data_IF_120333640193
#
_entry.id   IF_120333640193
#
_cell.length_a   1.000
_cell.length_b   1.000
_cell.length_c   1.000
_cell.angle_alpha   90.00
_cell.angle_beta   90.00
_cell.angle_gamma   90.00
#
_symmetry.space_group_name_H-M   'P 1'
#
loop_
_entity.id
_entity.type
_entity.pdbx_description
1 polymer ?
#
# COMPACT_ATOMS: atom_id res chain seq x y z
N UNK A 1 -14.45 -7.87 -47.45
CA UNK A 1 -13.63 -7.46 -46.65
C UNK A 1 -13.72 -6.49 -45.87
N UNK A 2 -14.41 -4.92 -45.85
CA UNK A 2 -14.23 -4.10 -44.97
C UNK A 2 -15.15 -4.44 -43.80
N UNK A 3 -16.28 -5.18 -43.66
CA UNK A 3 -17.00 -5.46 -43.06
C UNK A 3 -16.70 -5.83 -41.51
N UNK A 4 -15.78 -6.67 -41.75
CA UNK A 4 -15.18 -7.53 -40.59
C UNK A 4 -13.83 -6.45 -39.73
N UNK A 5 -13.15 -5.80 -40.56
CA UNK A 5 -12.34 -4.67 -39.74
C UNK A 5 -12.85 -3.52 -38.82
N UNK A 6 -14.08 -3.13 -39.65
CA UNK A 6 -15.09 -2.52 -38.93
C UNK A 6 -15.61 -2.96 -37.67
N UNK A 7 -15.97 -3.87 -37.57
CA UNK A 7 -16.50 -4.55 -36.50
C UNK A 7 -15.50 -4.86 -35.37
N UNK A 8 -14.20 -5.45 -35.66
CA UNK A 8 -13.05 -5.39 -35.17
C UNK A 8 -12.40 -4.15 -34.39
N UNK A 9 -12.96 -3.10 -35.20
CA UNK A 9 -12.14 -1.42 -34.14
C UNK A 9 -13.50 -1.32 -33.10
N UNK A 10 -14.49 -1.16 -33.71
CA UNK A 10 -15.66 -1.05 -32.65
C UNK A 10 -15.86 -1.94 -31.60
N UNK A 11 -15.14 -2.86 -31.51
CA UNK A 11 -14.95 -3.74 -30.37
C UNK A 11 -13.51 -3.48 -29.56
N UNK A 12 -12.38 -3.32 -30.36
CA UNK A 12 -11.26 -2.88 -29.14
C UNK A 12 -11.62 -1.55 -29.04
N UNK A 13 -12.17 -0.60 -29.47
CA UNK A 13 -12.38 1.02 -29.00
C UNK A 13 -13.46 0.65 -27.78
N UNK A 14 -14.76 -0.55 -27.90
CA UNK A 14 -15.41 -0.45 -26.40
C UNK A 14 -14.63 -1.00 -25.50
N UNK A 15 -13.34 -2.31 -25.96
CA UNK A 15 -12.73 -2.58 -24.58
C UNK A 15 -12.12 -1.69 -24.02
N UNK A 16 -10.92 -1.03 -24.48
CA UNK A 16 -10.45 -0.41 -24.09
C UNK A 16 -11.01 0.93 -23.18
N UNK A 17 -12.25 1.90 -23.78
CA UNK A 17 -13.29 2.63 -22.65
C UNK A 17 -13.44 1.96 -21.50
N UNK A 18 -13.93 0.55 -21.91
CA UNK A 18 -14.47 0.03 -20.50
C UNK A 18 -13.02 0.02 -19.65
N UNK A 19 -12.13 -0.46 -19.87
CA UNK A 19 -10.98 -0.58 -18.79
C UNK A 19 -10.59 0.66 -18.25
N UNK A 20 -10.70 2.13 -19.09
CA UNK A 20 -10.33 3.04 -18.56
C UNK A 20 -11.38 3.91 -17.74
N UNK A 21 -12.95 3.01 -17.94
CA UNK A 21 -13.50 3.55 -17.10
C UNK A 21 -13.93 2.90 -15.68
N UNK A 22 -13.62 1.59 -15.68
CA UNK A 22 -13.52 0.86 -14.58
C UNK A 22 -12.34 1.30 -14.09
N UNK A 23 -10.43 1.42 -14.63
CA UNK A 23 -9.94 2.45 -13.62
C UNK A 23 -10.23 3.31 -12.82
N UNK A 24 -10.89 4.78 -13.57
CA UNK A 24 -11.58 6.03 -13.13
C UNK A 24 -12.71 5.65 -11.78
N UNK A 25 -13.60 4.82 -11.98
CA UNK A 25 -14.21 4.75 -11.08
C UNK A 25 -14.04 3.65 -10.29
N UNK A 26 -12.57 3.06 -9.81
CA UNK A 26 -12.06 2.41 -8.90
C UNK A 26 -11.55 3.50 -8.29
N UNK A 27 -10.79 5.06 -8.52
CA UNK A 27 -10.68 5.90 -7.95
C UNK A 27 -11.44 6.63 -7.40
N UNK A 28 -12.63 6.99 -8.36
CA UNK A 28 -13.80 7.77 -7.65
C UNK A 28 -14.90 6.61 -6.25
N UNK A 29 -14.48 5.82 -6.39
CA UNK A 29 -15.83 5.28 -5.20
C UNK A 29 -15.18 3.87 -4.78
N UNK A 30 -14.14 3.85 -4.02
CA UNK A 30 -13.40 2.41 -4.04
C UNK A 30 -14.18 2.15 -2.50
N UNK A 31 -14.80 2.49 -2.20
CA UNK A 31 -15.81 2.18 -0.68
C UNK A 31 -17.18 1.66 -1.22
N UNK A 32 -17.69 1.69 -2.79
CA UNK A 32 -18.92 1.01 -2.63
C UNK A 32 -18.60 -0.19 -4.18
N UNK A 33 -17.02 -0.20 -4.00
CA UNK A 33 -16.39 -1.43 -4.41
C UNK A 33 -15.83 -3.00 -3.58
N UNK A 34 -16.44 -2.62 -2.06
CA UNK A 34 -16.22 -4.18 -1.20
C UNK A 34 -16.18 -5.04 -1.66
N UNK A 35 -17.83 -5.01 -2.17
CA UNK A 35 -18.64 -6.78 -2.52
C UNK A 35 -18.81 -7.05 -4.03
N UNK A 36 -18.02 -5.60 -4.52
CA UNK A 36 -17.97 -6.36 -6.50
C UNK A 36 -16.19 -6.71 -6.66
N UNK A 37 -15.38 -6.06 -5.90
CA UNK A 37 -14.26 -6.26 -6.12
C UNK A 37 -13.54 -7.24 -6.60
N UNK A 38 -14.01 -8.31 -6.19
CA UNK A 38 -13.35 -9.91 -6.52
C UNK A 38 -14.50 -10.59 -7.63
N UNK A 39 -15.34 -9.93 -7.65
CA UNK A 39 -16.04 -10.32 -9.43
C UNK A 39 -15.53 -9.63 -10.42
N UNK A 40 -15.21 -8.39 -10.23
CA UNK A 40 -14.26 -7.62 -10.93
C UNK A 40 -13.07 -7.55 -11.35
N UNK A 41 -12.04 -8.06 -9.75
CA UNK A 41 -10.63 -8.58 -10.34
C UNK A 41 -10.81 -9.76 -11.68
N UNK A 42 -11.98 -10.87 -10.96
CA UNK A 42 -11.75 -12.26 -12.02
C UNK A 42 -12.03 -11.94 -13.52
N UNK A 43 -13.60 -10.70 -13.63
CA UNK A 43 -13.46 -10.43 -14.88
C UNK A 43 -11.93 -10.12 -15.64
N UNK A 44 -11.50 -8.84 -15.08
CA UNK A 44 -10.47 -8.47 -15.43
C UNK A 44 -8.91 -8.79 -15.77
N UNK A 45 -9.29 -10.22 -14.93
CA UNK A 45 -7.56 -10.74 -15.23
C UNK A 45 -8.02 -12.22 -16.53
N UNK A 46 -9.17 -12.22 -16.66
CA UNK A 46 -9.63 -13.12 -18.10
C UNK A 46 -10.14 -12.48 -19.27
N UNK A 47 -9.85 -11.08 -18.98
CA UNK A 47 -9.67 -10.72 -20.41
C UNK A 47 -8.91 -10.70 -20.90
N UNK A 48 -8.80 -11.34 -22.50
CA UNK A 48 -7.95 -11.56 -23.03
C UNK A 48 -7.75 -10.18 -24.12
N UNK A 49 -6.71 -9.47 -23.73
CA UNK A 49 -6.31 -8.57 -25.15
C UNK A 49 -6.01 -8.66 -26.76
N UNK A 50 -5.59 -9.82 -26.74
CA UNK A 50 -5.23 -10.46 -27.97
C UNK A 50 -6.31 -10.85 -29.26
N UNK A 51 -7.94 -11.18 -28.42
CA UNK A 51 -8.82 -11.83 -29.21
C UNK A 51 -9.92 -10.44 -29.58
N UNK A 52 -9.46 -9.45 -29.12
CA UNK A 52 -10.08 -8.33 -28.67
C UNK A 52 -9.35 -6.75 -29.64
N UNK A 53 -8.24 -6.89 -29.68
CA UNK A 53 -7.66 -5.64 -30.35
C UNK A 53 -7.17 -5.94 -31.89
N UNK A 54 -7.04 -4.79 -32.27
CA UNK A 54 -6.65 -4.74 -33.47
C UNK A 54 -5.24 -4.93 -33.40
N UNK A 55 -4.77 -5.60 -34.66
CA UNK A 55 -3.17 -5.99 -34.32
C UNK A 55 -2.55 -4.77 -34.63
N UNK A 56 -1.22 -4.81 -33.47
CA UNK A 56 -0.73 -3.86 -32.93
C UNK A 56 -1.10 -2.58 -32.34
N UNK A 57 -2.66 -2.65 -31.72
CA UNK A 57 -2.83 -2.28 -30.92
C UNK A 57 -3.37 -2.71 -29.34
N UNK A 58 -2.54 -3.92 -29.24
CA UNK A 58 -3.31 -5.07 -27.85
C UNK A 58 -2.11 -4.77 -26.79
N UNK A 59 -1.18 -3.64 -26.85
CA UNK A 59 0.22 -3.09 -26.07
C UNK A 59 -0.69 -2.09 -24.87
N UNK A 60 -1.54 -1.48 -25.90
CA UNK A 60 -1.93 -0.21 -25.20
C UNK A 60 -3.31 -0.51 -24.46
N UNK A 61 -4.12 -1.91 -25.12
CA UNK A 61 -5.48 -2.43 -23.71
C UNK A 61 -4.37 -3.18 -22.44
N UNK A 62 -3.88 -3.67 -22.97
CA UNK A 62 -2.98 -4.68 -21.83
C UNK A 62 -2.50 -3.94 -21.02
N UNK A 63 -1.86 -2.81 -21.61
CA UNK A 63 -1.00 -1.57 -20.21
C UNK A 63 -2.33 -1.08 -19.60
N UNK A 64 -3.68 -0.79 -20.14
CA UNK A 64 -5.08 -0.30 -19.48
C UNK A 64 -5.73 -1.63 -18.24
N UNK A 65 -5.32 -2.43 -19.11
CA UNK A 65 -6.00 -3.61 -18.33
C UNK A 65 -5.12 -4.03 -17.04
N UNK A 66 -3.35 -3.66 -17.56
CA UNK A 66 -2.45 -3.92 -15.91
C UNK A 66 -2.83 -2.61 -14.77
N UNK A 67 -2.94 -1.45 -15.38
CA UNK A 67 -3.44 -0.48 -14.59
C UNK A 67 -4.38 -0.27 -13.84
N UNK A 68 -5.41 -1.05 -14.14
CA UNK A 68 -7.23 -1.07 -13.40
C UNK A 68 -6.96 -1.84 -12.48
N UNK A 69 -6.07 -3.39 -12.94
CA UNK A 69 -5.94 -4.27 -12.16
C UNK A 69 -5.01 -3.59 -10.73
N UNK A 70 -3.97 -3.24 -10.74
CA UNK A 70 -2.99 -2.67 -10.08
C UNK A 70 -3.86 -1.74 -9.13
N UNK A 71 -4.42 -0.26 -9.84
CA UNK A 71 -5.27 0.17 -8.74
C UNK A 71 -6.26 -0.73 -7.68
N UNK A 72 -6.65 -1.53 -7.92
CA UNK A 72 -8.40 -1.81 -7.67
C UNK A 72 -7.36 -2.82 -6.38
N UNK A 73 -6.28 -3.24 -6.60
CA UNK A 73 -4.69 -3.92 -5.85
C UNK A 73 -5.08 -3.02 -4.32
N UNK A 74 -4.46 -1.57 -5.02
CA UNK A 74 -4.07 -0.85 -4.00
C UNK A 74 -5.13 0.22 -3.54
N UNK A 75 -6.43 0.10 -4.02
CA UNK A 75 -7.78 0.71 -3.09
C UNK A 75 -8.21 -0.07 -2.06
N UNK A 76 -8.55 -1.63 -2.26
CA UNK A 76 -9.31 -2.89 -2.01
C UNK A 76 -8.63 -4.15 -1.87
N UNK A 77 -7.43 -4.17 -0.90
CA UNK A 77 -5.80 -5.30 -1.33
C UNK A 77 -6.80 -6.76 -0.73
N UNK A 78 -7.89 -6.18 0.15
CA UNK A 78 -7.83 -8.12 0.52
C UNK A 78 -8.56 -8.95 -0.42
N UNK A 79 -9.75 -8.68 -1.22
CA UNK A 79 -10.65 -9.73 -1.71
C UNK A 79 -10.41 -9.65 -3.01
N UNK A 80 -9.32 -8.40 -3.92
CA UNK A 80 -8.93 -9.18 -5.00
C UNK A 80 -7.84 -9.98 -5.04
N UNK A 81 -6.90 -9.87 -3.83
CA UNK A 81 -5.51 -10.35 -3.59
C UNK A 81 -6.24 -12.17 -3.38
N UNK A 82 -7.23 -12.61 -2.45
CA UNK A 82 -7.17 -13.67 -2.26
C UNK A 82 -8.20 -14.47 -4.11
N UNK A 83 -8.72 -13.40 -4.65
CA UNK A 83 -9.07 -14.16 -5.99
C UNK A 83 -7.80 -14.11 -6.77
N UNK A 84 -6.75 -13.60 -7.09
CA UNK A 84 -5.76 -13.55 -7.96
C UNK A 84 -5.02 -14.65 -7.55
N UNK A 85 -5.17 -14.94 -6.00
CA UNK A 85 -4.14 -16.17 -5.53
C UNK A 85 -4.69 -17.33 -5.86
N UNK A 86 -6.15 -17.61 -6.15
CA UNK A 86 -6.93 -18.31 -6.54
C UNK A 86 -7.11 -19.05 -7.84
N UNK A 87 -6.26 -17.92 -8.53
CA UNK A 87 -6.43 -17.86 -9.80
C UNK A 87 -5.16 -18.64 -10.48
N UNK A 88 -4.08 -18.09 -9.41
CA UNK A 88 -2.67 -18.57 -9.68
C UNK A 88 -2.22 -20.37 -9.98
N UNK A 89 -3.39 -20.53 -9.16
CA UNK A 89 -3.31 -22.25 -8.90
C UNK A 89 -4.54 -22.75 -9.71
N UNK A 90 -5.01 -22.34 -10.43
CA UNK A 90 -5.80 -23.04 -11.23
C UNK A 90 -5.43 -24.09 -12.56
N UNK A 91 -5.76 -24.80 -12.50
CA UNK A 91 -5.12 -25.95 -13.25
C UNK A 91 -4.99 -25.89 -14.58
N UNK A 92 -6.29 -25.11 -14.91
CA UNK A 92 -6.50 -24.78 -16.43
C UNK A 92 -5.91 -23.72 -17.33
N UNK A 93 -5.29 -22.67 -16.45
CA UNK A 93 -4.99 -21.83 -16.85
C UNK A 93 -3.58 -21.74 -17.98
N UNK A 94 -3.58 -20.56 -19.18
CA UNK A 94 -2.68 -20.54 -19.86
C UNK A 94 -1.34 -19.56 -19.44
N UNK A 95 -0.22 -20.19 -19.37
CA UNK A 95 1.57 -19.57 -18.81
C UNK A 95 1.16 -17.84 -18.37
N UNK A 96 0.35 -17.36 -19.78
CA UNK A 96 0.18 -15.88 -20.02
C UNK A 96 -0.36 -14.99 -18.66
N UNK A 97 -1.29 -15.79 -17.90
CA UNK A 97 -2.13 -15.29 -16.79
C UNK A 97 -1.69 -15.21 -15.79
N UNK A 98 -0.81 -16.11 -15.58
CA UNK A 98 -0.02 -16.32 -14.04
C UNK A 98 0.83 -15.19 -14.26
N UNK A 99 1.62 -14.99 -15.41
CA UNK A 99 2.50 -14.03 -15.63
C UNK A 99 1.91 -12.47 -15.29
N UNK A 100 0.77 -12.30 -16.08
CA UNK A 100 -0.19 -11.51 -15.70
C UNK A 100 -0.35 -11.35 -13.98
N UNK A 101 -0.31 -12.01 -13.24
CA UNK A 101 -1.20 -11.77 -11.71
C UNK A 101 -0.44 -11.40 -11.21
N UNK A 102 1.24 -12.24 -11.40
CA UNK A 102 2.32 -11.72 -10.65
C UNK A 102 2.22 -10.31 -10.96
N UNK A 103 3.11 -10.00 -12.25
CA UNK A 103 3.49 -8.70 -12.50
C UNK A 103 2.35 -7.26 -11.53
N UNK A 104 0.99 -7.50 -11.56
CA UNK A 104 -0.11 -7.35 -11.07
C UNK A 104 0.65 -7.24 -10.00
N UNK A 105 0.18 -7.90 -8.99
CA UNK A 105 0.38 -8.47 -7.51
C UNK A 105 1.81 -7.45 -6.96
N UNK A 106 2.90 -7.47 -7.97
CA UNK A 106 4.20 -6.79 -7.45
C UNK A 106 3.98 -4.98 -8.04
N UNK A 107 3.37 -5.08 -8.95
CA UNK A 107 3.06 -3.45 -9.32
C UNK A 107 2.46 -2.90 -8.32
N UNK A 108 1.82 -3.75 -7.56
CA UNK A 108 0.42 -2.84 -6.43
C UNK A 108 1.03 -3.19 -5.09
N UNK A 109 2.40 -4.03 -5.12
CA UNK A 109 3.00 -4.16 -4.16
C UNK A 109 4.10 -2.57 -3.51
N UNK A 110 4.69 -1.79 -5.03
CA UNK A 110 5.11 -1.66 -4.93
C UNK A 110 4.89 -0.09 -5.17
N UNK A 111 3.80 0.16 -5.43
CA UNK A 111 2.50 1.44 -5.01
C UNK A 111 2.36 1.46 -3.76
N UNK A 112 1.93 0.42 -2.94
CA UNK A 112 1.47 0.57 -1.31
C UNK A 112 2.69 0.40 -0.77
N UNK A 113 3.74 0.11 -0.86
CA UNK A 113 5.32 0.73 -0.70
C UNK A 113 5.55 2.56 -0.86
N UNK A 114 5.67 2.92 -1.48
CA UNK A 114 5.79 3.79 -1.98
C UNK A 114 4.72 4.89 -2.09
N UNK A 115 3.21 4.79 -0.93
CA UNK A 115 2.50 4.81 -1.04
C UNK A 115 2.93 6.68 -0.16
N UNK A 116 2.49 8.19 -0.41
CA UNK A 116 2.75 9.25 0.24
C UNK A 116 1.24 9.13 1.12
N UNK A 117 1.67 8.94 2.26
CA UNK A 117 0.44 9.29 3.07
C UNK A 117 0.60 11.02 3.26
N UNK A 118 -0.53 11.53 2.24
CA UNK A 118 -0.95 12.99 2.81
C UNK A 118 -1.89 12.65 4.21
N UNK A 119 -1.72 12.50 5.34
CA UNK A 119 -2.18 12.81 6.42
C UNK A 119 -3.65 13.76 5.72
N UNK A 120 -4.56 13.22 5.86
CA UNK A 120 -5.05 14.62 5.81
C UNK A 120 -5.22 15.64 6.98
N UNK A 121 -4.92 16.28 7.27
CA UNK A 121 -4.68 17.26 7.78
C UNK A 121 -5.92 17.15 8.48
N UNK A 122 -5.48 16.94 10.06
CA UNK A 122 -6.87 16.60 11.20
C UNK A 122 -7.14 18.21 11.38
N UNK A 123 -7.95 18.91 10.63
CA UNK A 123 -8.47 20.52 10.50
C UNK A 123 -9.62 19.84 11.09
N UNK A 124 -10.01 18.94 12.29
CA UNK A 124 -10.40 19.04 13.17
C UNK A 124 -10.75 20.88 13.69
N UNK A 125 -11.40 21.61 12.91
CA UNK A 125 -12.24 22.69 13.59
C UNK A 125 -12.65 22.03 14.56
N UNK A 126 -12.58 22.09 15.60
CA UNK A 126 -13.29 21.77 16.77
C UNK A 126 -14.90 22.37 16.79
N UNK A 127 -15.23 21.42 16.35
CA UNK A 127 -16.61 22.07 16.28
C UNK A 127 -17.62 22.24 17.77
N UNK A 128 -16.82 22.05 18.96
CA UNK A 128 -17.12 21.55 20.14
C UNK A 128 -16.43 22.64 21.40
N UNK A 129 -17.00 23.66 21.79
CA UNK A 129 -16.76 24.72 22.38
C UNK A 129 -16.99 23.73 23.96
N UNK A 130 -15.67 23.07 24.20
CA UNK A 130 -15.77 22.44 25.70
C UNK A 130 -15.26 22.71 26.60
N UNK A 131 -15.81 23.55 27.39
CA UNK A 131 -15.72 24.33 28.63
C UNK A 131 -14.33 23.66 29.47
N UNK A 132 -14.04 23.31 29.53
CA UNK A 132 -12.64 22.65 30.31
C UNK A 132 -11.81 21.64 29.41
N UNK A 133 -10.21 22.67 29.66
CA UNK A 133 -8.63 22.09 29.80
C UNK A 133 -8.37 22.16 27.70
N UNK A 134 -7.55 23.11 27.79
CA UNK A 134 -7.20 23.14 25.99
C UNK A 134 -5.87 22.18 25.49
N UNK A 135 -6.47 21.11 26.50
CA UNK A 135 -5.05 19.74 26.30
C UNK A 135 -6.04 18.53 26.26
N UNK A 136 -6.20 18.13 25.22
CA UNK A 136 -6.24 16.30 24.92
C UNK A 136 -6.38 15.34 26.06
N UNK A 137 -6.86 14.81 26.97
CA UNK A 137 -7.04 13.82 27.84
C UNK A 137 -5.63 13.21 27.51
N UNK A 138 -5.41 12.42 26.30
CA UNK A 138 -4.39 11.79 26.05
C UNK A 138 -3.08 11.97 26.14
N UNK A 139 -2.81 13.90 26.40
CA UNK A 139 -1.11 14.63 26.00
C UNK A 139 -1.27 14.80 27.66
N UNK A 140 0.08 14.51 27.87
CA UNK A 140 0.75 14.16 29.02
C UNK A 140 0.96 15.94 29.56
N UNK A 141 0.09 16.29 30.70
CA UNK A 141 0.42 17.51 30.83
C UNK A 141 1.45 18.27 31.33
N UNK A 142 1.39 19.79 30.90
CA UNK A 142 2.62 20.31 31.34
C UNK A 142 2.92 21.37 32.28
N UNK A 143 1.77 21.18 32.87
CA UNK A 143 1.83 20.94 34.67
C UNK A 143 2.09 20.45 35.50
N UNK A 144 3.79 20.57 35.78
CA UNK A 144 4.44 20.63 37.31
C UNK A 144 5.13 21.02 38.06
N UNK A 145 6.03 20.88 39.09
CA UNK A 145 6.36 21.69 39.40
C UNK A 145 7.74 22.63 39.37
N UNK A 146 7.98 23.96 39.47
CA UNK A 146 9.02 24.65 38.94
C UNK A 146 10.28 23.58 39.04
N UNK A 147 10.76 23.86 37.44
CA UNK A 147 12.18 23.08 37.09
C UNK A 147 11.81 21.93 36.09
N UNK A 148 10.67 21.65 36.15
CA UNK A 148 10.39 20.47 35.16
C UNK A 148 10.41 21.22 33.73
N UNK A 149 10.85 20.16 32.76
CA UNK A 149 10.97 20.45 31.14
C UNK A 149 10.03 20.15 30.75
N UNK A 150 9.27 20.51 29.86
CA UNK A 150 8.41 20.51 28.64
C UNK A 150 8.04 19.31 28.25
N UNK A 151 6.95 18.27 27.60
CA UNK A 151 6.93 17.19 27.42
C UNK A 151 7.52 17.71 25.48
N UNK A 152 8.46 16.60 25.09
CA UNK A 152 9.04 16.72 23.17
C UNK A 152 8.41 15.08 23.16
N UNK A 153 7.80 15.38 21.79
CA UNK A 153 7.26 14.03 21.14
C UNK A 153 8.79 13.36 20.73
N UNK A 154 9.12 12.20 20.51
CA UNK A 154 10.13 11.30 20.67
C UNK A 154 9.94 10.48 19.19
N UNK A 155 10.66 10.89 18.12
CA UNK A 155 10.28 11.01 16.68
C UNK A 155 11.10 9.07 16.90
N UNK A 156 10.71 8.11 16.81
CA UNK A 156 11.29 7.07 17.31
C UNK A 156 11.77 6.55 15.83
N UNK A 157 12.81 5.97 15.25
CA UNK A 157 13.79 5.46 14.37
C UNK A 157 13.49 4.00 14.74
N UNK A 158 12.75 3.35 15.04
CA UNK A 158 12.52 2.19 15.32
C UNK A 158 11.55 0.98 14.43
N UNK A 159 12.06 -0.23 14.52
CA UNK A 159 11.22 -0.89 13.56
C UNK A 159 9.39 -1.16 13.74
N UNK A 160 9.37 -0.66 14.96
CA UNK A 160 8.08 -0.54 15.56
C UNK A 160 7.40 0.59 15.79
N UNK A 161 7.55 1.63 15.34
CA UNK A 161 6.87 2.72 15.20
C UNK A 161 5.43 3.56 15.77
N UNK A 162 4.64 2.35 16.33
CA UNK A 162 3.47 2.64 16.02
C UNK A 162 2.61 3.07 17.87
N UNK A 163 3.85 3.41 18.34
CA UNK A 163 3.04 4.25 19.75
C UNK A 163 4.54 5.99 19.80
N UNK A 164 2.98 6.81 20.36
CA UNK A 164 3.29 7.71 20.59
C UNK A 164 4.03 8.24 21.40
N UNK A 165 5.76 8.08 21.86
CA UNK A 165 6.18 8.55 22.88
C UNK A 165 6.82 9.87 22.95
N UNK A 166 6.84 10.15 24.69
CA UNK A 166 6.59 11.64 24.46
C UNK A 166 7.66 11.26 25.85
N UNK A 167 8.79 12.13 26.11
CA UNK A 167 10.30 12.18 26.86
C UNK A 167 10.01 13.77 27.54
N UNK A 168 10.76 14.08 28.73
CA UNK A 168 10.84 15.33 29.28
C UNK A 168 12.11 15.81 28.98
N UNK A 169 12.20 16.96 28.14
CA UNK A 169 13.74 18.01 28.86
C UNK A 169 14.30 17.86 29.93
N UNK A 170 15.36 17.48 30.33
CA UNK A 170 16.17 17.57 31.35
C UNK A 170 16.61 18.65 31.64
N UNK A 171 16.71 19.59 32.78
CA UNK A 171 17.38 20.76 32.79
C UNK A 171 19.00 20.63 32.97
N UNK A 172 19.86 21.50 32.74
CA UNK A 172 20.98 21.24 32.52
C UNK A 172 21.40 21.90 33.64
N UNK A 173 22.00 21.38 34.68
CA UNK A 173 22.93 22.42 35.76
C UNK A 173 24.17 23.14 35.71
N UNK A 174 24.17 24.25 35.78
CA UNK A 174 25.10 25.31 35.83
C UNK A 174 26.51 25.06 35.74
N UNK A 175 26.87 24.13 36.25
CA UNK A 175 28.32 23.69 36.41
C UNK A 175 28.24 22.12 35.80
N UNK A 176 28.07 21.40 34.91
CA UNK A 176 27.71 20.49 34.16
C UNK A 176 28.96 20.39 33.14
N UNK A 177 30.36 20.16 33.06
CA UNK A 177 31.09 20.07 32.20
C UNK A 177 31.19 18.52 31.81
N UNK A 178 30.65 18.26 30.64
CA UNK A 178 30.32 16.69 30.37
C UNK A 178 31.56 15.96 30.43
N UNK A 179 31.71 15.42 31.38
CA UNK A 179 32.76 14.06 31.89
C UNK A 179 32.28 13.00 32.41
N UNK A 180 31.87 12.01 31.33
CA UNK A 180 31.30 10.69 32.16
C UNK A 180 30.78 10.15 31.16
N UNK A 181 30.65 8.59 31.04
CA UNK A 181 30.78 7.96 30.02
C UNK A 181 29.09 7.26 30.91
N UNK A 182 28.08 8.45 30.43
CA UNK A 182 26.09 7.26 30.32
C UNK A 182 25.35 7.73 29.05
N UNK A 183 24.83 6.86 29.03
CA UNK A 183 24.15 6.42 27.83
C UNK A 183 23.33 7.29 27.27
N UNK A 184 23.46 7.51 25.89
CA UNK A 184 22.37 7.94 24.43
C UNK A 184 21.29 8.92 24.87
N UNK A 185 22.00 10.31 24.52
CA UNK A 185 21.31 11.30 23.71
C UNK A 185 20.34 11.39 23.53
N UNK A 186 19.89 12.76 23.95
CA UNK A 186 19.64 14.10 22.87
C UNK A 186 19.94 15.39 23.32
N UNK A 187 20.84 16.05 23.13
CA UNK A 187 20.93 17.20 23.16
C UNK A 187 20.53 17.66 21.79
N UNK A 188 19.61 18.07 21.39
CA UNK A 188 19.22 18.49 20.01
C UNK A 188 19.71 20.61 20.35
N UNK A 189 20.34 20.77 18.77
CA UNK A 189 20.40 21.79 19.30
C UNK A 189 21.60 22.48 17.31
N UNK A 190 20.96 22.26 16.10
CA UNK A 190 21.20 22.89 15.42
C UNK A 190 20.15 22.77 14.07
N UNK A 191 19.70 23.87 13.33
CA UNK A 191 19.01 24.22 12.11
C UNK A 191 18.93 23.01 11.16
N UNK A 192 17.83 21.93 11.19
CA UNK A 192 17.31 20.91 9.82
C UNK A 192 16.95 21.86 8.96
N UNK A 193 17.07 22.14 8.43
CA UNK A 193 15.93 23.34 7.45
C UNK A 193 14.57 22.50 6.85
N UNK A 194 13.62 23.49 7.34
CA UNK A 194 12.23 23.62 7.09
C UNK A 194 12.15 22.57 5.65
N UNK A 195 12.65 21.86 4.83
CA UNK A 195 12.59 21.60 3.51
C UNK A 195 13.40 19.89 3.30
N UNK A 196 12.83 19.21 2.68
CA UNK A 196 13.02 18.18 2.77
C UNK A 196 12.46 16.78 3.68
N UNK A 197 10.81 16.31 3.81
CA UNK A 197 11.23 14.63 3.83
C UNK A 197 9.67 14.79 3.75
N UNK A 198 8.88 14.61 2.51
CA UNK A 198 7.97 13.88 2.39
C UNK A 198 7.81 12.60 2.91
N UNK A 199 7.29 12.37 4.34
CA UNK A 199 7.25 10.61 5.29
C UNK A 199 6.03 10.03 4.19
N UNK A 200 6.33 9.52 3.33
CA UNK A 200 6.43 8.37 2.87
C UNK A 200 6.28 7.75 3.73
N UNK A 201 4.76 7.09 3.79
CA UNK A 201 4.62 5.85 5.03
C UNK A 201 3.98 4.73 4.15
N UNK A 202 5.01 3.59 4.44
CA UNK A 202 5.02 2.28 3.54
C UNK A 202 3.54 1.84 3.72
N UNK A 203 2.74 1.70 3.09
CA UNK A 203 0.94 1.22 3.53
C UNK A 203 1.51 -0.26 3.36
N UNK A 204 2.40 -0.99 2.71
CA UNK A 204 2.56 -2.54 2.05
C UNK A 204 2.30 -3.45 3.70
N UNK A 205 3.15 -2.88 4.87
CA UNK A 205 3.62 -4.12 5.91
C UNK A 205 2.23 -4.20 6.48
N UNK A 206 1.09 -3.59 6.08
CA UNK A 206 -0.29 -4.35 6.81
C UNK A 206 -0.97 -5.28 6.00
N UNK A 207 -0.51 -5.45 4.51
CA UNK A 207 -1.01 -6.36 3.18
C UNK A 207 -0.72 -7.62 3.40
N UNK A 208 1.62 -7.06 3.63
CA UNK A 208 2.28 -8.41 3.37
C UNK A 208 1.95 -10.11 3.13
N UNK A 209 0.94 -9.76 4.34
CA UNK A 209 0.33 -11.53 4.62
C UNK A 209 -0.11 -11.58 3.44
N UNK A 210 -1.12 -11.22 3.48
CA UNK A 210 -2.12 -11.60 1.66
C UNK A 210 -1.02 -11.59 0.36
N UNK A 211 -1.02 -10.84 0.33
CA UNK A 211 0.30 -10.70 -1.03
C UNK A 211 1.37 -11.89 -0.61
N UNK A 212 2.30 -12.49 0.05
CA UNK A 212 2.95 -13.32 0.04
C UNK A 212 2.78 -14.88 0.44
N UNK A 213 2.07 -15.15 1.74
CA UNK A 213 1.74 -16.31 2.00
C UNK A 213 1.56 -17.55 1.17
N UNK A 214 0.20 -16.89 0.40
CA UNK A 214 -0.25 -18.17 -0.77
C UNK A 214 1.16 -18.44 -1.83
N UNK A 215 1.71 -17.47 -2.24
CA UNK A 215 3.00 -17.69 -2.87
C UNK A 215 4.25 -18.53 -2.19
N UNK A 216 4.52 -18.36 -0.99
CA UNK A 216 5.57 -18.66 -0.53
C UNK A 216 5.01 -20.57 0.32
N UNK A 217 3.81 -20.76 0.62
CA UNK A 217 3.09 -21.88 0.95
C UNK A 217 2.95 -23.06 -0.26
N UNK A 218 3.38 -22.00 -1.78
CA UNK A 218 3.15 -23.13 -2.67
C UNK A 218 4.22 -23.25 -3.55
N UNK A 219 5.42 -22.31 -2.98
CA UNK A 219 6.98 -22.31 -3.50
C UNK A 219 7.28 -23.81 -2.44
N UNK A 220 6.92 -23.78 -1.30
CA UNK A 220 7.85 -24.38 -0.44
C UNK A 220 6.67 -26.00 -0.88
N UNK A 221 5.55 -26.09 -1.18
CA UNK A 221 4.98 -27.16 -1.87
C UNK A 221 5.70 -27.79 -2.70
N UNK A 222 5.91 -26.96 -4.01
CA UNK A 222 6.37 -27.57 -5.14
C UNK A 222 8.00 -28.10 -4.74
N UNK A 223 8.66 -27.41 -4.34
CA UNK A 223 9.90 -27.89 -3.80
C UNK A 223 9.75 -29.03 -3.20
N UNK A 224 8.94 -29.36 -2.09
CA UNK A 224 8.61 -30.29 -1.30
C UNK A 224 8.40 -31.65 -1.92
N UNK A 225 7.79 -31.51 -3.55
CA UNK A 225 7.14 -32.40 -3.78
C UNK A 225 8.22 -32.71 -5.04
N UNK A 226 9.54 -32.16 -5.50
CA UNK A 226 10.04 -32.26 -6.43
C UNK A 226 11.43 -33.13 -5.49
N UNK A 227 11.51 -32.69 -4.77
CA UNK A 227 12.60 -33.40 -3.30
C UNK A 227 12.18 -34.81 -3.69
N UNK A 228 10.84 -35.00 -3.17
CA UNK A 228 10.40 -36.31 -3.16
C UNK A 228 10.22 -37.24 -3.83
N UNK A 229 10.07 -36.78 -5.17
CA UNK A 229 10.15 -37.58 -6.32
C UNK A 229 11.63 -37.04 -7.18
N UNK A 230 13.01 -36.55 -6.97
CA UNK A 230 13.83 -37.02 -7.04
C UNK A 230 14.65 -37.93 -6.05
N UNK A 231 14.46 -37.63 -5.19
CA UNK A 231 15.13 -39.02 -4.30
C UNK A 231 14.29 -39.37 -3.02
N UNK A 232 13.27 -39.82 -3.10
CA UNK A 232 12.13 -40.99 -2.56
C UNK A 232 11.51 -41.33 -3.64
N UNK A 233 11.62 -41.53 -4.94
CA UNK A 233 11.24 -42.24 -6.15
C UNK A 233 11.78 -43.43 -6.99
#
# INVERSE_FOLDING_TARGET
>A
MPITQCLEERRFFQVERALDVAEKLVRTSPDELQHVSGDLVRALAQVRCSDLTIKGEEESAEIKRQRALVVLLVTCPFEPVDVLNKLLYYPNVDVSQPILILDVMTDAAEELADAKIIRPERNKKILISSMSESQPWFLPSNRGPPGVGSWKEVSDTGPLSWSYRYERDLPLKPNQIKVGKSRRWSIRSTKIQENQLDLSKNKFPVYVAAFMLPIQTSIIKFFFIFINEKFFG
#
